data_IF_081935101540
#
_entry.id   IF_081935101540
#
_cell.length_a   1.000
_cell.length_b   1.000
_cell.length_c   1.000
_cell.angle_alpha   90.00
_cell.angle_beta   90.00
_cell.angle_gamma   90.00
#
_symmetry.space_group_name_H-M   'P 1'
#
loop_
_entity.id
_entity.type
_entity.pdbx_description
1 polymer ?
#
# COMPACT_ATOMS: atom_id res chain seq x y z
N UNK A 1 -9.80 -2.33 -38.42
CA UNK A 1 -10.46 -3.27 -37.49
C UNK A 1 -10.00 -3.18 -36.33
N UNK A 2 -10.97 -2.49 -35.57
CA UNK A 2 -10.81 -2.07 -34.22
C UNK A 2 -10.11 -2.63 -33.22
N UNK A 3 -8.94 -1.59 -33.04
CA UNK A 3 -7.85 -1.96 -32.01
C UNK A 3 -8.50 -1.47 -30.82
N UNK A 4 -9.40 -2.12 -30.17
CA UNK A 4 -10.41 -1.56 -28.93
C UNK A 4 -10.09 -2.44 -27.67
N UNK A 5 -8.67 -1.94 -27.40
CA UNK A 5 -8.41 -2.27 -25.98
C UNK A 5 -9.53 -2.97 -25.06
N UNK A 6 -10.48 -4.39 -24.59
CA UNK A 6 -11.13 -4.00 -23.53
C UNK A 6 -11.11 -3.72 -22.23
N UNK A 7 -12.03 -3.28 -22.03
CA UNK A 7 -11.67 -2.99 -20.45
C UNK A 7 -11.08 -3.43 -19.71
N UNK A 8 -11.50 -4.71 -19.71
CA UNK A 8 -10.93 -6.07 -18.89
C UNK A 8 -9.14 -5.83 -19.61
N UNK A 9 -8.83 -5.85 -20.83
CA UNK A 9 -7.32 -5.59 -20.89
C UNK A 9 -6.85 -4.46 -20.64
N UNK A 10 -7.62 -3.94 -20.49
CA UNK A 10 -7.39 -2.55 -19.90
C UNK A 10 -6.67 -2.37 -18.18
N UNK A 11 -7.66 -2.94 -17.69
CA UNK A 11 -7.27 -3.05 -16.12
C UNK A 11 -6.57 -4.08 -16.00
N UNK A 12 -6.24 -4.96 -16.77
CA UNK A 12 -5.17 -6.22 -16.21
C UNK A 12 -3.80 -5.52 -16.47
N UNK A 13 -3.65 -4.89 -17.90
CA UNK A 13 -2.37 -4.35 -18.35
C UNK A 13 -1.82 -3.17 -17.37
N UNK A 14 -2.92 -2.60 -17.06
CA UNK A 14 -2.85 -1.25 -15.77
C UNK A 14 -2.22 -1.72 -14.72
N UNK A 15 -2.69 -2.61 -13.98
CA UNK A 15 -2.52 -3.34 -12.88
C UNK A 15 -0.90 -4.09 -12.95
N UNK A 16 -0.82 -5.00 -13.99
CA UNK A 16 0.78 -5.45 -14.26
C UNK A 16 1.64 -4.50 -14.47
N UNK A 17 1.65 -3.33 -15.34
CA UNK A 17 1.96 -2.23 -15.51
C UNK A 17 2.84 -1.93 -13.77
N UNK A 18 1.44 -1.16 -13.38
CA UNK A 18 2.00 -0.64 -11.87
C UNK A 18 2.98 -1.78 -10.92
N UNK A 19 2.14 -3.37 -10.72
CA UNK A 19 3.55 -4.28 -10.36
C UNK A 19 4.43 -3.82 -11.17
N UNK A 20 4.76 -4.56 -11.79
CA UNK A 20 5.91 -4.84 -12.56
C UNK A 20 7.05 -3.30 -12.43
N UNK A 21 6.81 -2.34 -12.95
CA UNK A 21 7.67 -1.22 -12.75
C UNK A 21 8.08 -0.49 -11.71
N UNK A 22 9.07 0.07 -12.26
CA UNK A 22 10.08 0.81 -10.71
C UNK A 22 9.55 2.57 -11.04
N UNK A 23 9.15 2.71 -9.95
CA UNK A 23 8.80 4.18 -9.55
C UNK A 23 9.89 5.14 -9.53
N UNK A 24 10.04 6.21 -10.60
CA UNK A 24 10.92 7.44 -9.97
C UNK A 24 10.19 8.39 -8.86
N UNK A 25 9.04 8.47 -8.57
CA UNK A 25 8.64 9.18 -7.55
C UNK A 25 7.45 7.91 -6.84
N UNK A 26 8.24 8.09 -5.86
CA UNK A 26 7.54 7.26 -4.45
C UNK A 26 6.59 7.79 -3.83
N UNK A 27 6.46 9.34 -4.02
CA UNK A 27 5.35 10.16 -3.15
C UNK A 27 3.97 9.43 -3.41
N UNK A 28 3.44 9.18 -5.21
CA UNK A 28 2.68 8.56 -4.94
C UNK A 28 2.16 7.53 -4.07
N UNK A 29 2.89 6.95 -3.28
CA UNK A 29 2.24 5.92 -2.17
C UNK A 29 2.04 6.28 -1.15
N UNK A 30 2.21 7.95 -0.65
CA UNK A 30 1.87 8.50 0.36
C UNK A 30 0.87 8.26 0.87
N UNK A 31 0.52 7.43 2.42
CA UNK A 31 -0.53 7.61 3.19
C UNK A 31 -0.31 8.45 4.12
N UNK A 32 -1.93 9.29 4.71
CA UNK A 32 -1.67 9.55 6.13
C UNK A 32 -2.67 9.08 6.82
N UNK A 33 -2.38 9.89 8.01
CA UNK A 33 -3.51 9.31 9.53
C UNK A 33 -3.30 10.05 10.58
N UNK A 34 -4.12 9.90 11.11
CA UNK A 34 -4.12 11.46 11.91
C UNK A 34 -3.95 10.36 13.38
N UNK A 35 -3.40 10.55 14.56
CA UNK A 35 -3.12 10.18 15.85
C UNK A 35 -4.72 10.59 16.78
N UNK A 36 -5.19 9.11 17.02
CA UNK A 36 -6.39 9.51 17.79
C UNK A 36 -6.61 8.67 18.93
N UNK A 37 -5.52 8.68 20.12
CA UNK A 37 -5.44 7.50 20.86
C UNK A 37 -6.96 6.59 21.77
N UNK A 38 -8.28 7.69 21.79
CA UNK A 38 -9.26 7.07 21.90
C UNK A 38 -10.03 6.34 20.96
N UNK A 39 -9.60 6.13 19.75
CA UNK A 39 -10.07 5.90 18.48
C UNK A 39 -9.99 4.13 18.51
N UNK A 40 -10.54 3.40 18.25
CA UNK A 40 -10.39 1.80 18.33
C UNK A 40 -9.80 1.49 16.74
N UNK A 41 -8.58 2.46 16.15
CA UNK A 41 -7.94 2.72 15.05
C UNK A 41 -6.68 1.41 15.44
N UNK A 42 -6.83 0.16 15.65
CA UNK A 42 -5.93 -0.50 16.28
C UNK A 42 -4.73 -0.17 15.59
N UNK A 43 -4.54 -0.30 14.18
CA UNK A 43 -3.15 0.28 13.64
C UNK A 43 -2.63 0.74 13.68
N UNK A 44 -3.58 2.27 13.80
CA UNK A 44 -2.69 3.43 14.04
C UNK A 44 -1.94 3.59 15.16
N UNK A 45 -2.70 3.13 16.39
CA UNK A 45 -2.28 3.06 17.22
C UNK A 45 -1.05 2.21 18.31
N UNK A 46 -0.99 0.98 16.99
CA UNK A 46 -0.32 0.02 17.37
C UNK A 46 1.20 0.45 16.74
N UNK A 47 0.98 1.02 15.63
CA UNK A 47 1.93 1.77 14.66
C UNK A 47 2.41 2.71 15.87
N UNK A 48 1.72 3.82 16.61
CA UNK A 48 2.39 5.07 17.39
C UNK A 48 3.06 4.31 18.67
N UNK A 49 2.54 3.39 19.31
CA UNK A 49 2.96 2.78 20.24
C UNK A 49 4.21 1.69 20.10
N UNK A 50 4.85 1.56 18.53
CA UNK A 50 5.87 0.98 18.15
C UNK A 50 7.19 2.09 18.15
N UNK A 51 6.13 3.06 17.44
CA UNK A 51 7.22 4.54 17.22
C UNK A 51 8.10 4.99 18.70
N UNK A 52 6.88 5.04 19.59
CA UNK A 52 7.17 5.50 21.02
C UNK A 52 7.97 4.49 21.91
N UNK A 53 8.19 3.11 21.21
CA UNK A 53 9.34 2.30 21.97
C UNK A 53 10.00 2.71 21.33
N UNK A 54 10.97 3.62 19.84
CA UNK A 54 11.37 3.95 19.53
C UNK A 54 12.29 5.54 19.93
N UNK A 55 11.20 5.75 20.78
CA UNK A 55 11.88 7.49 21.14
C UNK A 55 11.17 8.07 19.83
N UNK A 56 10.40 7.89 19.62
CA UNK A 56 9.67 9.04 18.22
C UNK A 56 8.48 9.72 18.99
N UNK A 57 8.19 10.72 19.17
CA UNK A 57 6.71 11.34 19.27
C UNK A 57 6.10 11.47 18.26
N UNK A 58 4.73 10.63 18.52
CA UNK A 58 3.90 10.99 17.48
C UNK A 58 2.30 11.72 18.31
N UNK A 59 2.10 12.72 18.29
CA UNK A 59 1.44 13.87 19.35
C UNK A 59 0.19 13.38 18.98
N UNK A 60 -1.05 13.35 19.77
CA UNK A 60 -2.29 13.26 19.68
C UNK A 60 -2.98 14.29 19.00
N UNK A 61 -3.97 13.77 18.30
CA UNK A 61 -4.28 14.80 16.84
C UNK A 61 -3.37 14.97 15.63
N UNK A 62 -1.89 14.70 16.10
CA UNK A 62 -0.96 15.05 15.16
C UNK A 62 -1.23 13.99 13.68
N UNK A 63 -0.95 14.43 12.60
CA UNK A 63 -1.44 13.92 11.36
C UNK A 63 0.22 13.55 11.05
N UNK A 64 0.09 12.17 10.33
CA UNK A 64 1.76 11.82 10.19
C UNK A 64 1.47 10.77 8.54
N UNK A 65 2.53 11.13 7.95
CA UNK A 65 2.47 10.49 6.79
C UNK A 65 3.43 9.08 6.18
N UNK A 66 3.00 8.19 5.76
CA UNK A 66 3.94 6.79 5.92
C UNK A 66 3.18 6.16 4.93
N UNK A 67 4.33 5.02 4.59
CA UNK A 67 4.41 4.44 3.34
C UNK A 67 4.16 2.91 3.97
N UNK A 68 3.54 1.94 3.04
CA UNK A 68 3.29 0.38 4.03
C UNK A 68 4.10 -0.24 2.84
N UNK A 69 5.25 -0.64 3.44
CA UNK A 69 6.10 -1.94 2.97
C UNK A 69 6.39 -3.57 2.70
N UNK A 70 6.61 -3.76 2.02
CA UNK A 70 6.75 -5.45 2.33
C UNK A 70 7.27 -6.17 3.15
N UNK A 71 6.74 -7.31 4.04
CA UNK A 71 7.27 -7.72 5.25
C UNK A 71 7.65 -9.67 5.18
N UNK A 72 8.63 -9.95 5.47
CA UNK A 72 9.05 -11.35 5.21
C UNK A 72 7.96 -11.90 5.94
N UNK A 73 7.04 -11.81 7.00
CA UNK A 73 6.58 -12.61 7.42
C UNK A 73 4.91 -11.92 6.35
N UNK A 74 4.25 -13.05 5.62
CA UNK A 74 3.43 -12.64 4.48
C UNK A 74 1.96 -12.65 5.28
N UNK A 75 1.45 -12.93 7.34
CA UNK A 75 0.72 -12.86 7.82
C UNK A 75 0.89 -11.10 8.49
N UNK A 76 1.90 -10.57 8.22
CA UNK A 76 2.35 -9.66 9.12
C UNK A 76 0.92 -8.51 8.83
N UNK A 77 0.50 -7.96 10.07
CA UNK A 77 -0.48 -7.00 10.31
C UNK A 77 0.05 -5.12 9.41
N UNK A 78 -1.21 -4.47 9.00
CA UNK A 78 -0.65 -3.22 8.96
C UNK A 78 0.04 -2.55 9.72
N UNK A 79 0.35 -2.06 10.54
CA UNK A 79 0.53 -1.80 11.62
C UNK A 79 1.99 -2.01 11.58
N UNK A 80 2.33 -3.69 11.50
CA UNK A 80 3.47 -4.03 11.44
C UNK A 80 4.50 -3.36 9.66
N UNK A 81 3.45 -3.44 8.66
CA UNK A 81 4.29 -2.67 7.52
C UNK A 81 4.34 -1.18 7.30
N UNK A 82 3.90 -0.47 8.53
CA UNK A 82 3.98 0.69 8.32
C UNK A 82 5.21 1.69 8.22
N UNK A 83 5.26 2.53 7.59
CA UNK A 83 6.77 3.06 8.10
C UNK A 83 6.35 4.65 7.73
N UNK A 84 7.05 5.37 8.50
CA UNK A 84 7.06 6.77 8.48
C UNK A 84 8.33 7.17 7.54
N UNK A 85 7.31 8.60 6.43
CA UNK A 85 7.85 8.77 5.33
C UNK A 85 9.29 9.47 5.20
N UNK A 86 9.47 9.71 6.73
CA UNK A 86 10.65 10.33 7.01
C UNK A 86 12.12 9.49 7.10
N UNK A 87 11.41 8.13 7.93
CA UNK A 87 12.66 7.05 7.69
C UNK A 87 12.30 5.96 6.62
N UNK A 88 11.80 6.24 5.41
CA UNK A 88 11.84 5.18 4.32
C UNK A 88 13.33 5.20 3.77
N UNK A 89 13.98 3.71 3.44
CA UNK A 89 15.07 4.15 2.61
C UNK A 89 14.97 3.02 1.78
N UNK A 90 14.92 3.53 0.38
CA UNK A 90 14.90 2.87 -0.99
C UNK A 90 15.48 1.56 -1.29
N UNK A 91 16.62 1.62 -0.53
CA UNK A 91 18.16 1.06 -0.59
C UNK A 91 17.44 -0.75 0.20
N UNK A 92 16.91 -0.39 1.28
CA UNK A 92 16.77 -0.92 2.41
C UNK A 92 14.86 -1.56 2.36
N UNK A 93 14.32 -0.82 1.93
CA UNK A 93 13.26 -1.35 1.77
C UNK A 93 12.45 -1.19 0.58
N UNK A 94 11.22 -2.00 0.40
CA UNK A 94 10.35 -2.04 -0.78
C UNK A 94 8.65 -1.85 -0.88
N UNK A 95 8.32 -0.78 -1.12
CA UNK A 95 6.91 -0.82 -1.26
C UNK A 95 6.03 -1.94 -1.48
N UNK A 96 5.05 -2.30 -0.17
CA UNK A 96 3.63 -3.48 -1.37
C UNK A 96 3.23 -2.37 -2.05
N UNK A 97 3.37 -3.03 -3.09
CA UNK A 97 2.67 -2.36 -4.40
C UNK A 97 1.32 -3.31 -4.39
N UNK A 98 1.37 -4.34 -3.96
CA UNK A 98 0.06 -5.26 -4.00
C UNK A 98 -0.95 -4.96 -3.18
N UNK A 99 -0.47 -4.25 -1.96
CA UNK A 99 -1.50 -3.66 -0.54
C UNK A 99 -2.21 -2.60 -1.29
N UNK A 100 -1.48 -1.70 -2.19
CA UNK A 100 -2.21 -0.49 -2.70
C UNK A 100 -2.74 -1.06 -4.12
N UNK A 101 -2.67 -1.93 -4.82
CA UNK A 101 -3.50 -2.32 -6.02
C UNK A 101 -5.05 -2.39 -4.80
N UNK A 102 -4.49 -3.57 -3.76
CA UNK A 102 -5.73 -4.05 -3.27
C UNK A 102 -7.07 -3.21 -2.73
N UNK A 103 -6.20 -1.98 -2.41
CA UNK A 103 -7.51 -1.29 -1.86
C UNK A 103 -8.10 -0.60 -3.37
N UNK A 104 -8.09 -0.80 -4.39
CA UNK A 104 -8.52 -0.02 -5.88
C UNK A 104 -9.29 -1.13 -6.42
N UNK A 105 -8.91 -2.50 -5.94
CA UNK A 105 -9.76 -3.72 -6.41
C UNK A 105 -11.58 -3.28 -6.72
N UNK A 106 -11.86 -2.74 -5.80
CA UNK A 106 -13.41 -2.34 -6.20
C UNK A 106 -13.63 -1.19 -7.01
N UNK A 107 -12.93 -0.91 -6.81
CA UNK A 107 -13.37 0.36 -8.03
C UNK A 107 -12.81 -0.06 -9.38
N UNK A 108 -11.76 -0.98 -10.03
CA UNK A 108 -11.45 -1.82 -10.68
C UNK A 108 -12.47 -2.81 -11.28
N UNK A 109 -12.79 -3.17 -10.47
CA UNK A 109 -14.46 -4.37 -10.69
C UNK A 109 -15.43 -4.12 -11.20
N UNK A 110 -15.64 -2.64 -11.09
CA UNK A 110 -16.08 -2.12 -11.57
C UNK A 110 -16.26 -1.83 -12.85
N UNK A 111 -15.36 -1.24 -13.49
CA UNK A 111 -15.29 -1.58 -15.15
C UNK A 111 -15.64 -3.07 -15.87
N UNK A 112 -15.13 -3.97 -15.02
CA UNK A 112 -15.31 -5.32 -15.49
C UNK A 112 -16.56 -6.16 -14.91
N UNK A 113 -17.38 -5.24 -14.19
CA UNK A 113 -18.18 -6.74 -13.79
C UNK A 113 -19.78 -6.69 -14.72
N UNK A 114 -19.13 -6.30 -15.71
CA UNK A 114 -20.66 -6.46 -16.83
C UNK A 114 -20.49 -7.62 -17.67
N UNK A 115 -18.98 -8.42 -17.56
CA UNK A 115 -18.69 -9.48 -18.50
C UNK A 115 -19.20 -11.21 -18.26
N UNK A 116 -19.50 -11.33 -19.16
CA UNK A 116 -20.73 -12.44 -19.05
C UNK A 116 -19.47 -13.32 -18.23
N UNK A 117 -18.47 -13.36 -18.21
CA UNK A 117 -17.82 -14.38 -16.63
C UNK A 117 -18.10 -14.35 -15.64
N UNK A 118 -18.20 -12.71 -15.15
CA UNK A 118 -18.59 -12.48 -13.84
C UNK A 118 -20.08 -12.37 -13.63
N UNK A 119 -20.75 -12.49 -14.79
CA UNK A 119 -22.41 -12.20 -14.24
C UNK A 119 -23.19 -13.27 -13.60
N UNK A 120 -24.21 -13.18 -12.92
CA UNK A 120 -25.00 -14.31 -12.06
C UNK A 120 -26.44 -14.71 -13.33
N UNK A 121 -26.86 -15.71 -13.21
CA UNK A 121 -27.78 -15.68 -13.29
C UNK A 121 -28.98 -15.47 -12.16
N UNK A 122 -28.88 -14.83 -11.37
CA UNK A 122 -29.80 -14.10 -10.47
C UNK A 122 -31.04 -13.21 -11.49
N UNK A 123 -32.14 -13.14 -10.42
CA UNK A 123 -33.53 -12.98 -11.36
C UNK A 123 -33.37 -11.11 -10.42
N UNK A 124 -32.96 -11.17 -9.23
CA UNK A 124 -32.88 -9.67 -8.72
C UNK A 124 -31.81 -9.02 -8.87
N UNK A 125 -31.79 -8.05 -10.05
CA UNK A 125 -30.84 -6.99 -10.66
C UNK A 125 -30.32 -6.68 -9.26
N UNK A 126 -30.30 -6.54 -8.09
CA UNK A 126 -29.61 -5.67 -7.06
C UNK A 126 -28.67 -6.66 -6.38
N UNK A 127 -29.48 -7.99 -6.12
CA UNK A 127 -28.12 -9.28 -6.15
C UNK A 127 -27.63 -9.66 -7.32
N UNK A 128 -27.57 -9.77 -8.84
CA UNK A 128 -26.86 -9.72 -9.88
C UNK A 128 -25.66 -8.99 -9.58
N UNK A 129 -26.02 -7.72 -9.36
CA UNK A 129 -24.70 -6.51 -9.34
C UNK A 129 -23.83 -6.87 -8.65
N UNK A 130 -24.50 -7.27 -7.21
CA UNK A 130 -23.53 -7.41 -6.11
C UNK A 130 -22.53 -8.23 -6.06
N UNK A 131 -23.47 -9.81 -6.52
CA UNK A 131 -22.71 -10.68 -6.74
C UNK A 131 -21.97 -10.73 -8.32
N UNK A 132 -21.93 -10.27 -9.00
CA UNK A 132 -20.84 -9.92 -10.57
C UNK A 132 -20.42 -9.22 -10.07
N UNK A 133 -19.92 -7.98 -8.89
CA UNK A 133 -19.35 -7.01 -8.38
C UNK A 133 -17.73 -8.15 -7.65
N UNK A 134 -18.88 -8.87 -6.89
CA UNK A 134 -17.91 -9.67 -5.93
C UNK A 134 -17.16 -10.43 -6.44
N UNK A 135 -17.52 -11.20 -7.92
CA UNK A 135 -17.02 -12.22 -8.40
C UNK A 135 -15.64 -11.83 -9.47
N UNK A 136 -15.69 -10.81 -10.38
CA UNK A 136 -14.72 -9.72 -10.81
C UNK A 136 -13.86 -9.26 -9.88
N UNK A 137 -14.13 -8.89 -8.20
CA UNK A 137 -12.91 -8.09 -7.22
C UNK A 137 -12.24 -9.66 -7.08
N UNK A 138 -12.96 -10.83 -6.62
CA UNK A 138 -12.43 -11.97 -6.81
C UNK A 138 -11.27 -12.36 -7.42
N UNK A 139 -11.49 -12.61 -9.42
CA UNK A 139 -11.22 -12.60 -10.44
C UNK A 139 -9.28 -11.49 -10.09
N UNK A 140 -9.38 -10.34 -9.65
CA UNK A 140 -8.80 -9.11 -9.98
C UNK A 140 -7.55 -9.38 -8.20
N UNK A 141 -7.98 -9.82 -7.39
CA UNK A 141 -7.40 -9.87 -6.48
C UNK A 141 -6.66 -11.44 -6.43
N UNK A 142 -7.08 -12.57 -7.17
CA UNK A 142 -6.30 -13.40 -7.91
C UNK A 142 -4.90 -13.55 -8.72
N UNK A 143 -5.48 -12.40 -9.69
CA UNK A 143 -4.56 -11.88 -10.37
C UNK A 143 -3.31 -11.16 -9.99
N UNK A 144 -3.63 -10.63 -9.29
CA UNK A 144 -2.52 -9.95 -8.09
C UNK A 144 -1.72 -10.47 -7.44
N UNK A 145 -2.65 -11.44 -6.95
CA UNK A 145 -1.74 -12.40 -6.02
C UNK A 145 -0.73 -12.76 -6.98
N UNK A 146 -1.16 -13.57 -8.13
CA UNK A 146 -0.23 -14.43 -9.13
C UNK A 146 0.97 -13.98 -9.75
N UNK A 147 0.43 -12.05 -10.30
CA UNK A 147 1.88 -11.21 -10.29
C UNK A 147 2.67 -10.93 -9.30
N UNK A 148 2.40 -11.21 -7.96
CA UNK A 148 3.19 -10.55 -6.89
C UNK A 148 3.75 -11.97 -6.78
N UNK A 149 3.20 -12.95 -6.32
CA UNK A 149 3.79 -14.43 -6.30
C UNK A 149 5.19 -14.22 -7.34
N UNK A 150 4.80 -14.05 -8.96
CA UNK A 150 5.80 -14.13 -9.61
C UNK A 150 7.42 -13.71 -9.23
N UNK A 151 6.97 -12.33 -8.93
CA UNK A 151 8.09 -11.02 -8.10
C UNK A 151 8.60 -11.68 -7.11
N UNK A 152 8.19 -12.22 -6.18
CA UNK A 152 8.78 -12.42 -4.67
C UNK A 152 9.41 -13.21 -4.96
N UNK A 153 10.01 -14.43 -6.03
CA UNK A 153 11.01 -15.61 -5.72
C UNK A 153 12.16 -15.21 -5.51
N UNK A 154 12.50 -14.17 -5.41
CA UNK A 154 13.85 -13.38 -5.93
C UNK A 154 14.57 -12.43 -4.81
N UNK A 155 13.48 -11.64 -4.07
CA UNK A 155 13.56 -10.73 -3.69
C UNK A 155 12.97 -10.49 -2.34
N UNK A 156 12.84 -11.34 -1.49
CA UNK A 156 12.25 -11.07 -0.10
C UNK A 156 13.16 -11.08 1.26
N UNK A 157 14.09 -11.83 0.61
CA UNK A 157 15.02 -12.43 1.79
C UNK A 157 16.15 -11.55 2.44
N UNK A 158 16.12 -9.98 1.37
CA UNK A 158 17.14 -8.87 1.93
C UNK A 158 16.26 -7.70 2.51
N UNK A 159 15.27 -7.66 2.95
CA UNK A 159 14.32 -6.62 2.96
C UNK A 159 14.21 -6.40 4.50
N UNK A 160 15.29 -5.95 5.66
CA UNK A 160 15.45 -5.72 7.00
C UNK A 160 14.24 -4.72 6.91
N UNK A 161 13.37 -4.40 8.26
CA UNK A 161 12.48 -3.27 8.63
C UNK A 161 13.84 -3.15 9.54
N UNK A 162 14.97 -2.00 9.28
CA UNK A 162 15.39 -1.84 9.85
C UNK A 162 14.94 -1.17 11.00
N UNK A 163 15.67 -1.55 12.03
CA UNK A 163 15.50 -0.95 13.30
C UNK A 163 15.96 0.79 13.51
N UNK A 164 15.45 1.70 13.58
CA UNK A 164 16.10 3.22 12.88
C UNK A 164 17.13 3.12 14.48
N UNK A 165 18.16 3.32 14.26
CA UNK A 165 19.33 3.46 15.26
C UNK A 165 19.73 4.88 15.94
N UNK A 166 19.48 4.73 16.61
CA UNK A 166 20.09 6.27 17.46
C UNK A 166 20.36 7.24 16.62
N UNK A 167 21.71 6.52 15.91
CA UNK A 167 22.30 7.58 14.70
C UNK A 167 21.38 8.02 13.34
N UNK A 168 20.17 7.39 12.87
CA UNK A 168 19.51 7.51 12.09
C UNK A 168 18.56 8.34 12.15
N UNK A 169 17.88 9.09 13.26
CA UNK A 169 17.59 9.42 14.13
C UNK A 169 17.96 10.91 14.08
N UNK A 170 19.24 11.01 14.86
CA UNK A 170 19.80 12.34 14.89
C UNK A 170 20.70 12.33 13.65
N UNK A 171 20.87 12.01 12.45
CA UNK A 171 21.72 12.06 11.27
C UNK A 171 20.74 13.20 10.02
N UNK A 172 18.78 12.62 10.27
CA UNK A 172 17.93 13.32 10.28
C UNK A 172 17.49 14.90 10.54
N UNK A 173 17.29 14.98 12.49
CA UNK A 173 17.33 15.82 12.66
C UNK A 173 17.73 16.75 12.81
N UNK A 174 19.56 16.00 12.94
CA UNK A 174 20.55 17.29 12.16
C UNK A 174 20.48 18.08 10.86
N UNK A 175 19.43 17.54 9.50
CA UNK A 175 19.36 17.85 8.66
C UNK A 175 18.52 18.72 8.42
N UNK A 176 17.48 18.77 9.23
CA UNK A 176 16.19 19.33 9.02
C UNK A 176 16.60 20.62 9.98
N UNK A 177 17.50 20.10 11.48
CA UNK A 177 17.67 21.84 11.62
C UNK A 177 19.01 22.85 11.44
N UNK A 178 19.68 21.98 10.29
CA UNK A 178 20.60 22.96 9.08
C UNK A 178 19.52 23.55 8.15
N UNK A 179 18.63 23.47 7.18
CA UNK A 179 17.57 23.91 6.69
C UNK A 179 16.94 24.82 7.15
N UNK A 180 16.95 25.35 8.24
CA UNK A 180 16.33 26.47 9.02
C UNK A 180 17.06 27.49 9.23
N UNK A 181 18.42 27.20 9.81
CA UNK A 181 19.70 28.69 9.82
C UNK A 181 20.12 29.02 8.67
N UNK A 182 19.62 28.39 7.22
CA UNK A 182 20.25 29.47 6.21
C UNK A 182 19.20 30.37 5.36
N UNK A 183 18.87 31.04 6.19
CA UNK A 183 18.26 32.21 5.83
C UNK A 183 18.66 34.04 6.82
N UNK A 184 19.68 34.40 6.90
CA UNK A 184 20.24 35.88 6.85
C UNK A 184 21.20 35.58 5.82
#
# INVERSE_FOLDING_TARGET
>A
MDNDMDALDTVLSTIESYMKNKYNDITVFTLSATYRPLNKNISVNEFVNRMRKRNIGIEASERFNYYIIRHHDKNAKVHQKMVLVKYFDDKKMKIDIKYYINTLIGTLARFINHYTRFQTNDVDYKKKDEISQKNAEKFLRGHVTMIDDRMTIHDIRNYFIPVPTKRMILEQDGKNQEKHIRFE
#
